data_IF_978330890570
#
_entry.id   IF_978330890570
#
_cell.length_a   1.000
_cell.length_b   1.000
_cell.length_c   1.000
_cell.angle_alpha   90.00
_cell.angle_beta   90.00
_cell.angle_gamma   90.00
#
_symmetry.space_group_name_H-M   'P 1'
#
loop_
_entity.id
_entity.type
_entity.pdbx_description
1 polymer ?
#
# COMPACT_ATOMS: atom_id res chain seq x y z
N UNK A 1 11.99 34.72 18.58
CA UNK A 1 11.44 33.54 18.82
C UNK A 1 10.36 32.82 17.96
N UNK A 2 9.35 33.74 17.62
CA UNK A 2 8.44 33.20 16.63
C UNK A 2 8.60 33.26 14.96
N UNK A 3 9.64 34.33 14.56
CA UNK A 3 10.49 34.43 13.58
C UNK A 3 11.49 33.22 13.05
N UNK A 4 12.35 32.56 13.98
CA UNK A 4 12.93 31.27 14.13
C UNK A 4 12.12 30.09 13.94
N UNK A 5 10.99 29.81 14.41
CA UNK A 5 10.44 28.75 14.43
C UNK A 5 10.11 28.65 13.80
N UNK A 6 9.01 29.78 12.64
CA UNK A 6 8.42 29.94 11.60
C UNK A 6 9.56 29.55 10.06
N UNK A 7 10.82 30.08 10.30
CA UNK A 7 11.65 29.70 9.10
C UNK A 7 12.15 28.01 9.26
N UNK A 8 12.28 27.79 10.33
CA UNK A 8 12.51 26.10 11.12
C UNK A 8 11.40 24.92 10.31
N UNK A 9 10.16 25.56 10.43
CA UNK A 9 8.68 24.85 10.05
C UNK A 9 8.59 25.00 8.18
N UNK A 10 8.64 26.45 8.15
CA UNK A 10 9.15 26.35 6.19
C UNK A 10 10.47 25.45 5.66
N UNK A 11 11.65 24.99 6.17
CA UNK A 11 12.74 24.50 6.22
C UNK A 11 11.95 22.86 5.96
N UNK A 12 11.48 22.59 7.22
CA UNK A 12 10.91 21.40 7.66
C UNK A 12 9.82 20.90 6.21
N UNK A 13 8.90 21.84 5.91
CA UNK A 13 8.02 21.64 4.59
C UNK A 13 8.09 21.75 3.49
N UNK A 14 9.43 22.30 3.21
CA UNK A 14 10.20 22.15 1.79
C UNK A 14 10.56 20.95 1.59
N UNK A 15 11.36 20.26 2.69
CA UNK A 15 12.11 18.86 3.22
C UNK A 15 11.03 17.70 2.62
N UNK A 16 9.83 17.70 3.10
CA UNK A 16 8.78 16.76 3.05
C UNK A 16 7.88 17.02 2.12
N UNK A 17 8.33 18.37 1.20
CA UNK A 17 7.54 18.62 -0.55
C UNK A 17 8.47 17.66 -1.67
N UNK A 18 9.46 18.11 -0.96
CA UNK A 18 10.59 17.42 -2.04
C UNK A 18 10.77 15.94 -1.74
N UNK A 19 10.93 15.29 -1.01
CA UNK A 19 10.48 13.53 -0.57
C UNK A 19 9.10 13.36 -1.24
N UNK A 20 7.94 13.98 -1.03
CA UNK A 20 6.76 13.51 -1.63
C UNK A 20 6.81 13.78 -3.15
N UNK A 21 7.46 14.33 -3.68
CA UNK A 21 7.54 14.13 -5.20
C UNK A 21 8.62 13.38 -5.58
N UNK A 22 9.94 13.17 -4.82
CA UNK A 22 10.67 11.93 -5.31
C UNK A 22 10.02 10.54 -5.22
N UNK A 23 9.21 10.41 -4.22
CA UNK A 23 8.13 9.29 -4.15
C UNK A 23 6.95 9.07 -5.26
N UNK A 24 6.23 10.34 -5.62
CA UNK A 24 5.14 10.08 -6.63
C UNK A 24 6.07 9.80 -8.29
N UNK A 25 7.56 10.14 -7.81
CA UNK A 25 8.28 9.65 -9.13
C UNK A 25 8.24 8.75 -9.48
N UNK A 26 8.64 7.93 -8.36
CA UNK A 26 8.80 6.16 -7.87
C UNK A 26 8.25 5.65 -8.43
N UNK A 27 6.88 6.00 -7.71
CA UNK A 27 5.22 5.22 -7.52
C UNK A 27 5.08 5.34 -9.62
N UNK A 28 4.56 6.22 -10.21
CA UNK A 28 4.68 6.18 -11.41
C UNK A 28 5.54 5.22 -12.46
N UNK A 29 7.15 5.40 -12.25
CA UNK A 29 7.95 4.80 -12.88
C UNK A 29 7.68 3.36 -12.74
N UNK A 30 6.83 2.54 -11.14
CA UNK A 30 6.35 1.24 -10.84
C UNK A 30 5.31 1.02 -11.66
N UNK A 31 4.29 1.97 -11.78
CA UNK A 31 3.07 1.87 -12.14
C UNK A 31 3.37 1.68 -14.02
N UNK A 32 4.08 2.48 -14.81
CA UNK A 32 4.34 2.34 -16.10
C UNK A 32 4.67 1.48 -16.37
N UNK A 33 5.64 0.25 -15.40
CA UNK A 33 6.24 -1.31 -15.31
C UNK A 33 4.67 -2.48 -15.49
N UNK A 34 3.97 -1.76 -15.22
CA UNK A 34 2.73 -3.05 -14.70
C UNK A 34 1.90 -2.83 -16.19
N UNK A 35 1.68 -4.15 -16.89
CA UNK A 35 1.24 -4.02 -18.34
C UNK A 35 -0.67 -4.59 -17.77
N UNK A 36 -0.66 -4.97 -16.43
CA UNK A 36 -2.58 -5.28 -16.36
C UNK A 36 -2.99 -3.97 -15.65
N UNK A 37 -3.71 -3.13 -16.95
CA UNK A 37 -4.37 -1.98 -16.57
C UNK A 37 -5.67 -2.31 -15.71
N UNK A 38 -6.27 -3.51 -15.89
CA UNK A 38 -7.41 -3.96 -14.82
C UNK A 38 -6.56 -4.39 -13.97
N UNK A 39 -5.85 -4.78 -13.00
CA UNK A 39 -4.70 -4.91 -11.56
C UNK A 39 -4.75 -3.57 -11.38
N UNK A 40 -4.08 -2.63 -12.02
CA UNK A 40 -3.43 -1.35 -11.88
C UNK A 40 -5.19 -0.27 -11.36
N UNK A 41 -6.12 -0.67 -12.08
CA UNK A 41 -7.36 0.37 -11.83
C UNK A 41 -7.74 -0.47 -10.23
N UNK A 42 -7.88 -1.60 -10.11
CA UNK A 42 -8.14 -2.00 -9.14
C UNK A 42 -7.59 -2.01 -7.59
N UNK A 43 -6.35 -1.73 -8.06
CA UNK A 43 -5.31 -0.94 -7.13
C UNK A 43 -5.37 0.02 -6.66
N UNK A 44 -5.68 1.28 -7.51
CA UNK A 44 -6.09 2.47 -7.55
C UNK A 44 -7.23 3.02 -7.17
N UNK A 45 -7.85 2.29 -7.14
CA UNK A 45 -9.74 2.22 -6.25
C UNK A 45 -9.63 1.87 -4.24
N UNK A 46 -9.21 0.38 -4.75
CA UNK A 46 -8.82 -0.25 -3.07
C UNK A 46 -7.77 1.14 -2.51
N UNK A 47 -6.67 1.51 -3.19
CA UNK A 47 -5.88 2.85 -2.42
C UNK A 47 -6.56 4.25 -1.84
N UNK A 48 -7.88 4.85 -2.75
CA UNK A 48 -8.59 5.55 -2.68
C UNK A 48 -9.27 5.22 -1.09
N UNK A 49 -10.04 3.97 -1.70
CA UNK A 49 -10.55 3.62 -0.53
C UNK A 49 -10.72 3.22 1.01
N UNK A 50 -9.43 3.05 0.75
CA UNK A 50 -9.02 2.29 2.09
C UNK A 50 -7.30 2.85 2.54
N UNK A 51 -7.62 4.27 2.25
CA UNK A 51 -6.72 5.47 3.34
C UNK A 51 -5.13 4.83 2.70
N UNK A 52 -4.97 5.11 1.29
CA UNK A 52 -3.48 4.73 1.04
C UNK A 52 -2.49 3.05 1.28
N UNK A 53 -3.76 2.42 1.95
CA UNK A 53 -3.37 0.79 1.86
C UNK A 53 -4.15 0.02 1.14
N UNK A 54 -3.68 -0.50 -0.32
CA UNK A 54 -4.10 -1.34 -0.78
C UNK A 54 -3.90 -2.81 -0.38
N UNK A 55 -2.53 -2.98 -0.36
CA UNK A 55 -1.80 -4.26 -0.18
C UNK A 55 -1.17 -4.70 1.49
N UNK A 56 -1.33 -5.37 1.29
CA UNK A 56 -1.02 -6.08 3.07
C UNK A 56 -0.28 -7.63 3.03
N UNK A 57 1.03 -7.04 3.45
CA UNK A 57 1.62 -8.58 3.86
C UNK A 57 0.96 -9.25 4.92
N UNK A 58 1.14 -10.84 4.55
CA UNK A 58 0.57 -11.56 5.64
C UNK A 58 1.68 -12.59 6.31
N UNK A 59 1.54 -12.80 7.58
CA UNK A 59 2.61 -13.67 8.21
C UNK A 59 2.11 -14.58 8.79
N UNK A 60 0.56 -15.22 8.46
CA UNK A 60 0.20 -15.60 9.87
C UNK A 60 -1.25 -16.07 9.52
N UNK A 61 -2.17 -15.94 10.51
CA UNK A 61 -3.53 -16.39 9.83
C UNK A 61 -4.71 -15.16 10.05
N UNK A 62 -4.16 -14.14 10.43
CA UNK A 62 -5.01 -12.75 10.05
C UNK A 62 -4.97 -11.56 8.78
N UNK A 63 -5.56 -11.08 8.58
CA UNK A 63 -5.34 -9.81 7.78
C UNK A 63 -5.25 -8.75 8.43
N UNK A 64 -3.95 -8.36 8.34
CA UNK A 64 -3.76 -6.94 9.28
C UNK A 64 -4.26 -5.38 8.57
N UNK A 65 -5.08 -5.92 7.21
CA UNK A 65 -5.95 -4.46 6.85
C UNK A 65 -6.87 -4.38 7.96
N UNK A 66 -7.75 -5.56 8.54
CA UNK A 66 -9.03 -5.87 9.05
C UNK A 66 -8.65 -6.25 10.28
N UNK A 67 -7.92 -7.13 10.51
CA UNK A 67 -8.20 -7.52 12.15
C UNK A 67 -8.51 -8.89 12.23
N UNK A 68 -9.25 -9.29 10.99
CA UNK A 68 -10.02 -10.73 11.05
C UNK A 68 -9.32 -12.27 10.17
N UNK A 69 -9.41 -13.17 10.39
CA UNK A 69 -9.40 -14.01 10.03
C UNK A 69 -8.93 -14.27 9.20
N UNK A 70 -8.76 -15.24 8.30
CA UNK A 70 -8.08 -15.52 6.81
C UNK A 70 -8.45 -17.00 6.90
N UNK A 71 -9.41 -17.78 6.52
CA UNK A 71 -9.79 -18.84 5.95
C UNK A 71 -8.95 -19.89 5.27
N UNK A 72 -8.27 -20.95 5.55
CA UNK A 72 -7.30 -22.09 5.38
C UNK A 72 -6.92 -22.09 4.24
N UNK A 73 -7.93 -22.35 3.34
CA UNK A 73 -7.24 -22.16 1.51
C UNK A 73 -6.61 -20.56 1.16
N UNK A 74 -7.31 -19.43 1.95
CA UNK A 74 -6.90 -18.53 1.54
C UNK A 74 -4.97 -18.69 1.88
N UNK A 75 -4.95 -18.25 2.90
CA UNK A 75 -3.79 -18.71 3.58
C UNK A 75 -2.88 -19.76 2.73
N UNK A 76 -3.06 -21.25 2.57
CA UNK A 76 -2.07 -21.88 2.04
C UNK A 76 -2.47 -21.54 0.07
N UNK A 77 -3.19 -20.52 -0.35
CA UNK A 77 -2.72 -20.63 -1.70
C UNK A 77 -1.72 -19.30 -1.16
N UNK A 78 -1.97 -18.35 -0.55
CA UNK A 78 -0.23 -17.21 -0.37
C UNK A 78 0.73 -18.14 -0.13
N UNK A 79 0.60 -19.11 1.04
CA UNK A 79 1.64 -19.08 0.96
C UNK A 79 2.81 -19.78 -0.05
N UNK A 80 1.62 -20.18 -1.23
CA UNK A 80 2.06 -20.83 -2.76
C UNK A 80 2.03 -19.59 -3.38
N UNK A 81 2.12 -18.76 -3.18
CA UNK A 81 3.07 -17.48 -4.21
C UNK A 81 2.31 -17.32 -5.35
N UNK A 82 1.23 -18.55 -6.02
CA UNK A 82 0.51 -18.61 -6.77
C UNK A 82 0.22 -17.33 -7.78
N UNK A 83 -0.81 -16.67 -7.11
CA UNK A 83 -1.53 -15.31 -7.37
C UNK A 83 -1.60 -14.48 -6.44
N UNK A 84 -2.48 -13.52 -7.28
CA UNK A 84 -3.33 -11.84 -6.61
C UNK A 84 -4.39 -13.07 -5.76
N UNK A 85 -4.16 -12.65 -4.29
CA UNK A 85 -4.92 -12.92 -3.40
C UNK A 85 -5.83 -11.90 -2.74
N UNK A 86 -7.26 -11.90 -2.86
CA UNK A 86 -8.18 -10.67 -2.41
C UNK A 86 -8.64 -11.50 -0.59
N UNK A 87 -8.51 -10.44 0.20
CA UNK A 87 -9.02 -10.35 1.78
C UNK A 87 -10.54 -10.91 1.51
N UNK A 88 -10.87 -11.86 1.72
CA UNK A 88 -12.68 -11.87 1.49
C UNK A 88 -13.34 -11.01 2.39
N UNK A 89 -12.68 -10.33 3.74
CA UNK A 89 -13.45 -9.49 4.25
C UNK A 89 -13.43 -7.88 4.32
N UNK A 90 -12.23 -7.74 3.74
CA UNK A 90 -12.06 -6.45 3.06
C UNK A 90 -11.51 -5.90 2.19
N UNK A 91 -11.18 -6.74 0.94
CA UNK A 91 -11.17 -6.75 -0.46
C UNK A 91 -9.88 -6.56 -0.87
N UNK A 92 -8.83 -6.05 0.36
CA UNK A 92 -7.02 -5.52 0.29
C UNK A 92 -6.63 -6.98 -0.41
N UNK A 93 -5.88 -6.42 -1.23
CA UNK A 93 -5.09 -7.29 -2.00
C UNK A 93 -4.06 -7.89 -0.84
N UNK A 94 -3.93 -9.19 -0.70
CA UNK A 94 -2.85 -10.05 -0.01
C UNK A 94 -1.35 -10.66 -0.72
N UNK A 95 0.06 -10.07 0.32
CA UNK A 95 1.02 -11.12 -0.64
C UNK A 95 1.47 -11.83 0.90
N UNK A 96 1.88 -12.76 0.68
CA UNK A 96 2.67 -13.31 1.48
C UNK A 96 3.88 -12.94 1.94
N UNK A 97 4.41 -12.39 3.57
CA UNK A 97 5.54 -12.14 4.33
C UNK A 97 6.99 -13.55 3.64
N UNK A 98 8.02 -12.80 2.91
CA UNK A 98 8.95 -14.05 2.64
C UNK A 98 9.25 -13.95 3.96
#
# INVERSE_FOLDING_TARGET
EFKKRKEETDLSRLVIEKNMNSLNIKREETFNKITDDRLLKEYGHLRKEKGGKAIMEVDGSMCPGCYLDLPSDVIYQLKKNRKIIICPNCSRILIWKD
#
